data_IF_626429168246
#
_entry.id   IF_626429168246
#
_cell.length_a   1.000
_cell.length_b   1.000
_cell.length_c   1.000
_cell.angle_alpha   90.00
_cell.angle_beta   90.00
_cell.angle_gamma   90.00
#
_symmetry.space_group_name_H-M   'P 1'
#
loop_
_entity.id
_entity.type
_entity.pdbx_description
1 polymer ?
#
# COMPACT_ATOMS: atom_id res chain seq x y z
N UNK A 1 -3.90 13.18 -5.81
CA UNK A 1 -3.93 13.19 -4.78
C UNK A 1 -2.85 12.78 -3.60
N UNK A 2 -2.07 13.34 -3.09
CA UNK A 2 -1.22 13.23 -1.77
C UNK A 2 -1.91 13.10 -0.65
N UNK A 3 -1.52 11.74 -0.35
CA UNK A 3 -1.95 10.58 0.58
C UNK A 3 -1.42 11.21 1.78
N UNK A 4 -2.02 11.32 3.24
CA UNK A 4 -1.94 12.02 4.28
C UNK A 4 -2.05 10.67 5.01
N UNK A 5 -1.13 10.80 6.42
CA UNK A 5 -1.09 9.92 7.43
C UNK A 5 -2.84 9.93 7.92
N UNK A 6 -3.01 8.56 8.38
CA UNK A 6 -4.48 8.54 8.60
C UNK A 6 -5.24 8.20 7.85
N UNK A 7 -4.94 8.48 6.45
CA UNK A 7 -6.14 7.97 5.38
C UNK A 7 -6.39 6.48 5.23
N UNK A 8 -7.05 6.33 5.06
CA UNK A 8 -7.41 5.11 4.34
C UNK A 8 -7.40 4.83 3.10
N UNK A 9 -6.41 3.45 2.79
CA UNK A 9 -5.80 3.40 0.83
C UNK A 9 -5.62 1.83 0.53
N UNK A 10 -5.88 1.77 -0.12
CA UNK A 10 -5.81 0.48 -0.99
C UNK A 10 -5.02 0.44 -2.00
N UNK A 11 -3.85 -0.66 -2.35
CA UNK A 11 -2.58 -0.74 -3.70
C UNK A 11 -3.74 -1.16 -4.96
N UNK A 12 -3.25 -0.13 -5.93
CA UNK A 12 -3.62 -0.16 -7.01
C UNK A 12 -2.69 -1.37 -7.99
N UNK A 13 -3.27 -2.72 -8.17
CA UNK A 13 -2.30 -3.84 -8.91
C UNK A 13 -1.34 -3.48 -9.84
N UNK A 14 -2.41 -2.70 -10.59
CA UNK A 14 -0.92 -2.67 -12.19
C UNK A 14 -0.07 -1.75 -11.65
N UNK A 15 -0.07 -0.35 -10.74
CA UNK A 15 1.24 -0.20 -10.10
C UNK A 15 2.26 -0.91 -9.63
N UNK A 16 1.51 -1.65 -9.10
CA UNK A 16 2.65 -2.38 -7.61
C UNK A 16 3.38 -3.36 -8.74
N UNK A 17 2.48 -4.01 -9.82
CA UNK A 17 3.24 -5.34 -10.58
C UNK A 17 4.57 -5.07 -11.33
N UNK A 18 4.34 -3.80 -11.92
CA UNK A 18 5.46 -3.40 -12.79
C UNK A 18 6.98 -2.31 -11.85
N UNK A 19 6.75 -2.66 -10.49
CA UNK A 19 7.28 -1.20 -9.33
C UNK A 19 8.90 -2.55 -9.09
N UNK A 20 10.07 -1.35 -8.62
CA UNK A 20 10.95 -2.09 -8.23
C UNK A 20 10.41 -2.79 -6.35
N UNK A 21 8.79 -2.34 -6.22
CA UNK A 21 8.98 -2.51 -4.84
C UNK A 21 8.22 -4.63 -5.23
N UNK A 22 7.76 -4.75 -6.48
CA UNK A 22 7.40 -6.00 -6.82
C UNK A 22 8.51 -6.94 -6.70
N UNK A 23 9.88 -6.42 -6.86
CA UNK A 23 10.90 -6.82 -7.15
C UNK A 23 11.42 -8.31 -5.55
N UNK A 24 10.87 -7.22 -4.51
CA UNK A 24 11.27 -7.96 -3.11
C UNK A 24 10.36 -8.66 -2.60
N UNK A 25 8.99 -8.85 -2.77
CA UNK A 25 7.89 -9.53 -2.57
C UNK A 25 7.86 -11.16 -4.01
N UNK A 26 6.74 -11.80 -3.42
CA UNK A 26 6.19 -12.78 -4.45
C UNK A 26 5.34 -12.63 -5.56
N UNK A 27 5.59 -12.65 -6.74
CA UNK A 27 4.90 -12.51 -8.06
C UNK A 27 3.19 -12.59 -7.62
N UNK A 28 2.84 -13.44 -6.57
CA UNK A 28 1.17 -13.59 -6.07
C UNK A 28 0.80 -12.52 -4.74
N UNK A 29 0.38 -11.14 -5.67
CA UNK A 29 0.32 -10.57 -3.93
C UNK A 29 -0.73 -11.07 -3.54
N UNK A 30 -1.27 -10.36 -1.58
CA UNK A 30 -2.32 -10.65 -1.31
C UNK A 30 -3.69 -10.05 -1.95
N UNK A 31 -4.90 -10.90 -1.77
CA UNK A 31 -5.86 -9.87 -2.04
C UNK A 31 -6.21 -8.78 -1.00
N UNK A 32 -5.71 -9.09 0.41
CA UNK A 32 -6.05 -7.98 1.32
C UNK A 32 -5.66 -6.50 0.54
N UNK A 33 -4.26 -6.48 0.02
CA UNK A 33 -3.53 -5.19 0.27
C UNK A 33 -4.97 -4.13 -0.98
N UNK A 34 -5.70 -4.97 -2.03
CA UNK A 34 -6.37 -4.44 -2.87
C UNK A 34 -8.03 -4.12 -2.35
N UNK A 35 -8.28 -5.03 -1.74
CA UNK A 35 -9.39 -5.47 -1.69
C UNK A 35 -9.72 -4.96 0.19
N UNK A 36 -8.95 -4.75 1.06
CA UNK A 36 -9.34 -3.98 2.25
C UNK A 36 -8.90 -2.51 2.48
N UNK A 37 -8.76 -2.22 3.59
CA UNK A 37 -8.75 -0.87 4.40
C UNK A 37 -7.28 -0.55 5.43
N UNK A 38 -6.48 -0.30 4.04
CA UNK A 38 -5.19 0.14 4.95
C UNK A 38 -4.72 1.58 5.56
N UNK A 39 -3.93 1.41 6.57
CA UNK A 39 -3.84 2.66 7.38
C UNK A 39 -2.78 3.09 6.84
N UNK A 40 -2.71 4.50 6.72
CA UNK A 40 -1.08 5.04 6.15
C UNK A 40 -0.56 5.76 7.81
N UNK A 41 0.06 5.04 8.57
CA UNK A 41 0.97 4.93 9.41
C UNK A 41 1.92 6.43 9.78
N UNK A 42 3.09 5.97 8.51
CA UNK A 42 4.13 7.20 8.29
C UNK A 42 4.31 7.26 6.73
N UNK A 43 4.82 8.80 6.37
CA UNK A 43 5.29 9.23 5.56
C UNK A 43 6.67 9.32 5.40
N UNK A 44 7.65 9.17 4.55
CA UNK A 44 8.78 9.61 4.08
C UNK A 44 9.11 9.87 2.73
N UNK A 45 8.94 11.49 2.23
CA UNK A 45 9.26 11.60 0.54
C UNK A 45 8.04 10.68 0.29
N UNK A 46 8.48 10.41 -0.84
CA UNK A 46 7.41 9.45 -1.88
C UNK A 46 6.69 8.42 -2.05
N UNK A 47 7.15 7.88 -0.20
CA UNK A 47 7.06 6.65 0.35
C UNK A 47 5.62 6.91 1.49
N UNK A 48 5.50 5.71 1.72
CA UNK A 48 4.00 5.48 2.81
C UNK A 48 4.25 4.66 3.06
N UNK A 49 4.34 4.26 4.80
CA UNK A 49 4.38 3.12 5.88
C UNK A 49 3.05 2.66 5.80
N UNK A 50 2.64 1.69 5.29
CA UNK A 50 0.98 1.21 5.13
C UNK A 50 0.89 0.30 6.53
N UNK A 51 -0.22 0.32 7.20
CA UNK A 51 -1.06 -1.04 8.01
C UNK A 51 -1.90 -1.33 7.35
N UNK A 52 -2.10 -2.97 6.93
CA UNK A 52 -2.89 -3.32 6.55
C UNK A 52 -3.89 -4.04 7.54
N UNK A 53 -4.85 -3.53 8.08
CA UNK A 53 -5.73 -4.21 9.09
C UNK A 53 -6.31 -5.65 9.15
N UNK A 54 -6.23 -6.28 8.08
CA UNK A 54 -7.61 -7.22 7.71
C UNK A 54 -6.45 -8.39 8.38
N UNK A 55 -5.36 -8.40 8.32
CA UNK A 55 -4.60 -9.43 8.43
C UNK A 55 -3.73 -9.18 9.43
N UNK A 56 -2.49 -9.88 10.26
CA UNK A 56 -1.59 -9.11 11.21
C UNK A 56 -0.27 -9.74 10.61
N UNK A 57 -0.31 -8.84 9.55
CA UNK A 57 1.14 -8.97 8.41
C UNK A 57 1.95 -7.47 9.06
N UNK A 58 3.56 -7.53 8.79
CA UNK A 58 3.77 -6.47 8.86
C UNK A 58 3.59 -5.30 8.18
N UNK A 59 3.72 -3.98 8.71
CA UNK A 59 3.46 -2.79 7.59
C UNK A 59 4.39 -2.66 6.64
N UNK A 60 4.00 -2.23 5.76
CA UNK A 60 4.61 -2.46 4.12
C UNK A 60 4.86 -0.90 3.78
N UNK A 61 5.64 -0.54 3.38
CA UNK A 61 6.70 0.88 2.51
C UNK A 61 6.01 0.70 1.31
N UNK A 62 5.12 1.24 0.40
CA UNK A 62 4.76 1.56 -0.78
C UNK A 62 5.34 2.82 -1.05
N UNK A 63 5.27 3.25 -2.48
CA UNK A 63 5.19 4.62 -3.17
C UNK A 63 3.69 5.10 -3.21
N UNK A 64 3.43 6.24 -2.68
CA UNK A 64 2.27 6.84 -2.97
C UNK A 64 1.46 6.84 -4.30
N UNK A 65 2.27 6.42 -5.10
CA UNK A 65 1.54 6.90 -6.83
C UNK A 65 1.24 5.79 -6.91
N UNK A 66 1.41 4.26 -6.20
CA UNK A 66 1.03 2.87 -6.17
C UNK A 66 -0.40 2.93 -5.47
N UNK A 67 -1.05 3.91 -4.43
CA UNK A 67 -1.78 3.64 -3.82
C UNK A 67 -3.23 4.96 -4.17
N UNK A 68 -4.27 4.95 -3.80
CA UNK A 68 -5.59 4.91 -4.37
C UNK A 68 -6.35 4.79 -2.58
N UNK A 69 -7.27 6.58 -2.38
CA UNK A 69 -8.12 6.32 -1.30
C UNK A 69 -9.31 5.37 -1.46
N UNK A 70 -9.38 4.42 -0.30
CA UNK A 70 -10.39 3.71 0.02
C UNK A 70 -11.61 4.11 -0.04
N UNK A 71 -12.69 4.13 -0.74
CA UNK A 71 -13.97 4.53 -0.57
C UNK A 71 -14.75 3.18 0.25
#
# INVERSE_FOLDING_TARGET
>A
MAVKKGDLVRAIREKLENSLEAQASDTRFPPYMFESKGEVVDLRGDYALIKFGQVPAPNVWLRADQLEPFK
#
